data_IF_649383547666
#
_entry.id   IF_649383547666
#
_cell.length_a   1.000
_cell.length_b   1.000
_cell.length_c   1.000
_cell.angle_alpha   90.00
_cell.angle_beta   90.00
_cell.angle_gamma   90.00
#
_symmetry.space_group_name_H-M   'P 1'
#
loop_
_entity.id
_entity.type
_entity.pdbx_description
1 polymer ?
#
# COMPACT_ATOMS: atom_id res chain seq x y z
N UNK A 1 17.36 -59.51 51.24
CA UNK A 1 16.19 -60.23 50.07
C UNK A 1 15.21 -60.05 50.92
N UNK A 2 14.52 -59.64 49.77
CA UNK A 2 13.01 -58.63 49.59
C UNK A 2 12.81 -58.05 50.88
N UNK A 3 12.16 -56.68 50.61
CA UNK A 3 11.38 -55.89 51.32
C UNK A 3 10.82 -54.41 50.18
N UNK A 4 9.77 -54.42 49.68
CA UNK A 4 9.23 -53.55 48.68
C UNK A 4 9.23 -52.55 48.98
N UNK A 5 9.21 -51.43 48.41
CA UNK A 5 8.78 -50.16 48.19
C UNK A 5 7.59 -49.88 48.06
N UNK A 6 7.08 -48.92 48.79
CA UNK A 6 5.67 -48.27 49.15
C UNK A 6 6.31 -46.44 48.16
N UNK A 7 5.13 -47.00 47.08
CA UNK A 7 4.43 -45.58 46.47
C UNK A 7 4.04 -44.50 47.40
N UNK A 8 4.34 -42.93 48.00
CA UNK A 8 3.36 -42.32 48.04
C UNK A 8 3.26 -41.55 46.74
N UNK A 9 2.10 -40.92 46.76
CA UNK A 9 1.57 -40.44 46.14
C UNK A 9 1.34 -38.89 46.72
N UNK A 10 1.95 -38.05 46.25
CA UNK A 10 1.68 -36.70 46.21
C UNK A 10 1.40 -36.00 44.97
N UNK A 11 -0.26 -35.53 45.48
CA UNK A 11 -0.74 -34.57 44.61
C UNK A 11 -0.59 -33.38 44.83
N UNK A 12 -0.01 -32.97 43.97
CA UNK A 12 -0.05 -31.57 43.56
C UNK A 12 -0.66 -30.94 42.88
N UNK A 13 -1.66 -30.15 43.53
CA UNK A 13 -3.05 -29.44 43.18
C UNK A 13 -2.33 -28.16 42.53
N UNK A 14 -1.98 -27.86 41.31
CA UNK A 14 -1.46 -26.48 40.53
C UNK A 14 -2.85 -25.56 40.82
N UNK A 15 -2.87 -24.85 41.53
CA UNK A 15 -4.12 -23.96 41.06
C UNK A 15 -3.55 -23.16 39.83
N UNK A 16 -4.68 -23.08 38.69
CA UNK A 16 -4.26 -22.45 37.28
C UNK A 16 -4.86 -20.82 37.62
N UNK A 17 -3.38 -20.54 37.42
CA UNK A 17 -3.52 -18.42 37.19
C UNK A 17 -4.26 -18.46 36.32
N UNK A 18 -4.98 -17.23 36.62
CA UNK A 18 -5.97 -17.02 35.31
C UNK A 18 -5.09 -16.37 34.04
N UNK A 19 -5.09 -16.81 32.44
CA UNK A 19 -4.58 -16.48 31.78
C UNK A 19 -3.76 -15.09 31.44
N UNK A 20 -2.23 -14.77 31.58
CA UNK A 20 -1.59 -13.86 30.92
C UNK A 20 -1.90 -14.00 29.50
N UNK A 21 -2.85 -12.89 28.87
CA UNK A 21 -3.06 -11.85 27.50
C UNK A 21 -1.88 -12.41 27.28
N UNK A 22 -1.19 -13.30 26.04
CA UNK A 22 -0.19 -13.27 25.31
C UNK A 22 0.15 -11.75 24.71
N UNK A 23 1.30 -11.25 25.23
CA UNK A 23 1.09 -9.91 24.94
C UNK A 23 1.44 -10.17 23.35
N UNK A 24 1.57 -9.71 21.66
CA UNK A 24 1.44 -10.22 20.70
C UNK A 24 2.73 -9.30 20.91
N UNK A 25 3.77 -9.85 20.82
CA UNK A 25 5.30 -9.48 19.84
C UNK A 25 4.61 -8.49 18.93
N UNK A 26 5.02 -7.54 19.00
CA UNK A 26 5.22 -6.28 17.97
C UNK A 26 5.30 -6.77 16.02
N UNK A 27 4.62 -6.93 14.75
CA UNK A 27 4.83 -7.27 14.23
C UNK A 27 6.09 -6.85 13.83
N UNK A 28 6.70 -7.32 12.97
CA UNK A 28 8.06 -7.66 12.80
C UNK A 28 7.98 -6.73 11.29
N UNK A 29 8.88 -5.40 11.84
CA UNK A 29 8.86 -4.66 10.32
C UNK A 29 10.53 -4.70 9.85
N UNK A 30 10.76 -4.86 8.45
CA UNK A 30 11.75 -5.46 7.66
C UNK A 30 12.86 -3.94 7.80
N UNK A 31 13.73 -3.80 8.85
CA UNK A 31 14.86 -3.04 8.54
C UNK A 31 15.39 -3.11 7.15
N UNK A 32 15.18 -2.00 6.13
CA UNK A 32 16.09 -2.24 4.77
C UNK A 32 17.64 -1.87 5.19
N UNK A 33 18.87 -2.38 4.81
CA UNK A 33 19.95 -2.32 4.49
C UNK A 33 20.37 -1.48 3.35
N UNK A 34 20.79 -0.44 3.35
CA UNK A 34 21.77 -0.33 1.88
C UNK A 34 22.63 0.61 1.48
N UNK A 35 24.13 -0.09 1.52
CA UNK A 35 24.98 0.66 0.73
C UNK A 35 25.16 1.94 0.38
N UNK A 36 25.26 3.01 0.50
CA UNK A 36 25.41 4.15 -0.15
C UNK A 36 26.53 4.14 -0.86
N UNK A 37 26.91 4.60 -1.81
CA UNK A 37 28.32 4.68 -2.92
C UNK A 37 28.76 6.03 -3.02
N UNK A 38 30.00 5.81 -3.77
CA UNK A 38 30.74 7.09 -3.92
C UNK A 38 30.44 7.30 -5.24
N UNK A 39 29.94 8.66 -5.94
CA UNK A 39 29.95 8.96 -7.17
C UNK A 39 31.00 9.64 -7.85
N UNK A 40 31.45 10.89 -6.86
CA UNK A 40 32.21 11.56 -7.61
C UNK A 40 32.99 11.80 -5.88
N UNK A 41 34.70 12.08 -6.54
CA UNK A 41 35.37 12.59 -5.34
C UNK A 41 36.28 13.69 -5.81
N UNK A 42 37.11 14.61 -4.73
CA UNK A 42 38.23 15.40 -5.23
C UNK A 42 38.85 15.60 -3.76
N UNK A 43 40.25 15.54 -3.92
CA UNK A 43 41.12 16.30 -3.37
C UNK A 43 41.92 17.59 -3.40
N UNK A 44 42.03 17.73 -2.12
CA UNK A 44 42.53 19.69 -2.42
C UNK A 44 43.91 19.39 -1.94
N UNK A 45 45.17 20.33 -2.35
CA UNK A 45 46.55 20.36 -2.19
C UNK A 45 46.49 22.12 -1.45
N UNK A 46 46.89 22.43 0.04
CA UNK A 46 47.38 23.50 0.48
C UNK A 46 48.31 24.16 -0.43
N UNK A 47 49.45 23.68 -0.96
CA UNK A 47 50.82 23.72 -1.77
C UNK A 47 50.44 24.50 -3.06
N UNK A 48 49.12 23.69 -3.81
CA UNK A 48 48.96 23.79 -5.04
C UNK A 48 47.19 24.44 -4.84
N UNK A 49 47.10 25.27 -4.33
CA UNK A 49 45.92 25.97 -3.48
C UNK A 49 44.90 26.48 -5.40
N UNK A 50 45.12 26.19 -6.46
CA UNK A 50 44.15 26.86 -7.51
C UNK A 50 44.38 25.47 -8.35
N UNK A 51 45.31 24.38 -7.96
CA UNK A 51 44.84 23.26 -8.85
C UNK A 51 43.94 22.28 -8.75
N UNK A 52 43.11 22.26 -9.53
CA UNK A 52 41.93 20.99 -8.84
C UNK A 52 42.22 19.23 -9.32
N UNK A 53 41.75 18.42 -8.33
CA UNK A 53 42.36 17.09 -8.78
C UNK A 53 40.92 16.60 -8.08
N UNK A 54 40.15 16.26 -9.36
CA UNK A 54 38.85 15.36 -9.66
C UNK A 54 39.14 14.15 -9.58
N UNK A 55 38.60 13.48 -9.32
CA UNK A 55 38.39 11.34 -9.82
C UNK A 55 39.73 11.36 -9.79
N UNK A 56 40.76 11.71 -8.73
CA UNK A 56 41.84 10.74 -9.10
C UNK A 56 41.51 9.23 -8.47
N UNK A 57 42.88 8.44 -9.39
CA UNK A 57 42.45 6.88 -9.66
C UNK A 57 43.01 6.64 -8.42
N UNK A 58 43.95 7.01 -7.73
CA UNK A 58 44.76 6.53 -6.49
C UNK A 58 43.65 6.95 -5.19
N UNK A 59 44.08 6.54 -3.61
CA UNK A 59 43.46 6.58 -2.55
C UNK A 59 43.49 8.16 -1.73
N UNK A 60 42.65 8.33 -0.92
CA UNK A 60 42.10 9.78 -0.61
C UNK A 60 43.41 10.29 0.42
N UNK A 61 44.03 11.36 -0.18
CA UNK A 61 45.08 11.50 1.36
C UNK A 61 44.36 12.58 1.79
N UNK A 62 44.77 12.95 3.59
CA UNK A 62 43.71 13.33 4.49
C UNK A 62 45.12 13.77 5.42
N UNK A 63 45.12 15.43 5.86
CA UNK A 63 46.20 15.95 6.96
C UNK A 63 47.57 16.43 5.97
N UNK A 64 48.80 16.39 7.19
CA UNK A 64 50.03 16.81 6.46
C UNK A 64 51.13 16.15 6.05
N UNK A 65 51.06 16.01 4.65
CA UNK A 65 52.57 15.01 3.58
C UNK A 65 53.54 15.88 4.23
N UNK A 66 54.30 15.31 5.14
CA UNK A 66 55.86 15.54 4.73
C UNK A 66 56.76 15.51 3.65
N UNK A 67 56.29 13.85 3.16
CA UNK A 67 56.81 14.33 1.59
C UNK A 67 56.51 14.87 0.60
N UNK A 68 55.52 14.68 0.14
CA UNK A 68 54.49 16.14 -0.60
C UNK A 68 54.78 17.41 -0.45
N UNK A 69 55.10 18.01 1.08
CA UNK A 69 55.25 19.06 1.11
C UNK A 69 54.30 19.60 1.39
N UNK A 70 53.12 19.52 1.72
CA UNK A 70 51.82 19.95 1.86
C UNK A 70 50.26 19.51 2.74
N UNK A 71 49.11 19.98 2.53
CA UNK A 71 48.01 19.70 3.53
C UNK A 71 47.01 19.05 2.60
N UNK A 72 46.57 17.47 2.70
CA UNK A 72 45.54 17.59 2.10
C UNK A 72 44.52 17.34 2.61
N UNK A 73 43.12 17.73 1.95
CA UNK A 73 41.75 17.53 2.67
C UNK A 73 40.99 17.02 0.94
N UNK A 74 40.37 15.86 1.76
CA UNK A 74 39.13 14.94 0.37
C UNK A 74 38.12 14.72 0.98
N UNK A 75 37.24 14.92 -0.25
CA UNK A 75 35.64 15.12 -0.33
C UNK A 75 35.29 14.39 -1.17
N UNK A 76 34.02 13.64 -0.53
CA UNK A 76 33.38 12.21 -1.62
C UNK A 76 31.57 12.84 -1.68
N UNK A 77 31.57 12.98 -2.78
CA UNK A 77 29.82 12.87 -3.48
C UNK A 77 29.21 11.12 -3.11
N UNK A 78 28.52 11.38 -2.41
CA UNK A 78 27.64 9.91 -1.86
C UNK A 78 26.43 10.01 -3.08
N UNK A 79 25.60 8.85 -3.07
CA UNK A 79 24.51 8.86 -3.71
C UNK A 79 23.18 8.46 -3.18
N UNK A 80 22.41 9.42 -2.84
CA UNK A 80 21.27 9.08 -1.95
C UNK A 80 20.28 9.06 -2.48
N UNK A 81 19.99 8.82 -4.14
CA UNK A 81 18.77 8.15 -4.97
C UNK A 81 18.30 6.97 -3.80
N UNK A 82 18.77 6.09 -3.69
CA UNK A 82 18.56 4.92 -3.60
C UNK A 82 17.26 4.92 -1.74
N UNK A 83 18.21 5.84 -1.26
CA UNK A 83 17.25 6.16 -0.01
C UNK A 83 15.82 7.32 -0.24
N UNK A 84 15.52 7.87 -1.44
CA UNK A 84 14.02 8.29 -2.08
C UNK A 84 13.21 7.87 -1.39
N UNK A 85 12.51 9.27 -0.27
CA UNK A 85 11.27 8.98 0.52
C UNK A 85 11.55 7.83 1.54
N UNK A 86 12.68 7.22 1.99
CA UNK A 86 12.55 6.71 2.98
C UNK A 86 13.43 7.33 4.42
N UNK A 87 12.31 6.78 5.32
CA UNK A 87 12.23 7.34 7.03
C UNK A 87 14.30 6.84 7.22
N UNK A 88 14.87 7.27 7.43
CA UNK A 88 16.43 6.93 8.11
C UNK A 88 16.43 6.61 9.58
N UNK A 89 16.82 5.41 9.64
CA UNK A 89 16.53 4.90 11.11
C UNK A 89 18.09 4.80 11.85
N UNK A 90 19.26 4.68 10.86
CA UNK A 90 21.09 4.68 10.99
C UNK A 90 21.68 4.26 9.66
N UNK A 91 22.80 5.78 9.53
CA UNK A 91 23.45 5.76 8.88
C UNK A 91 25.18 5.60 9.58
N UNK A 92 25.71 5.05 8.88
CA UNK A 92 27.18 4.60 9.66
C UNK A 92 28.14 4.61 8.86
N UNK A 93 29.00 5.50 8.18
CA UNK A 93 30.49 5.69 7.33
C UNK A 93 31.27 4.43 7.97
N UNK A 94 31.90 3.46 6.96
CA UNK A 94 32.83 2.62 6.77
C UNK A 94 33.61 3.03 5.68
N UNK A 95 34.80 3.82 6.49
CA UNK A 95 35.83 4.11 5.21
C UNK A 95 37.00 3.85 5.25
N UNK A 96 37.58 2.86 4.44
CA UNK A 96 38.84 1.83 4.80
C UNK A 96 39.91 2.74 5.15
N UNK A 97 40.67 2.87 5.74
CA UNK A 97 42.48 3.37 6.15
C UNK A 97 43.00 2.44 5.27
N UNK A 98 44.02 3.04 4.38
CA UNK A 98 44.64 2.28 3.35
C UNK A 98 46.44 2.43 4.34
N UNK A 99 46.77 3.68 4.95
CA UNK A 99 47.58 3.92 5.57
C UNK A 99 47.87 5.03 6.80
N UNK A 100 48.49 4.69 7.13
CA UNK A 100 48.52 5.83 8.63
C UNK A 100 50.15 6.50 8.95
N UNK A 101 50.20 7.43 9.12
CA UNK A 101 51.74 7.57 9.78
C UNK A 101 51.71 7.49 11.22
N UNK A 102 50.66 7.88 11.99
CA UNK A 102 50.52 7.32 13.07
C UNK A 102 49.28 6.89 13.77
N UNK A 103 48.86 5.90 14.35
CA UNK A 103 48.13 5.61 14.68
C UNK A 103 47.39 6.10 16.30
N UNK A 104 48.44 6.95 16.85
CA UNK A 104 48.05 7.91 18.43
C UNK A 104 48.26 9.17 17.97
N UNK A 105 46.90 9.47 16.52
CA UNK A 105 47.10 11.07 16.71
C UNK A 105 45.11 10.84 16.38
N UNK A 106 44.40 11.48 17.17
CA UNK A 106 43.00 11.76 17.05
C UNK A 106 42.45 11.31 15.28
N UNK A 107 41.47 10.83 15.25
CA UNK A 107 41.26 9.99 14.18
C UNK A 107 41.01 11.65 13.17
N UNK A 108 40.71 11.34 11.65
CA UNK A 108 39.97 12.15 10.66
C UNK A 108 38.72 13.00 11.15
N UNK A 109 38.38 14.02 11.13
CA UNK A 109 37.17 14.73 11.09
C UNK A 109 36.09 14.45 9.88
N UNK A 110 35.28 14.36 10.38
CA UNK A 110 34.44 14.03 9.27
C UNK A 110 32.76 15.00 9.13
N UNK A 111 32.45 15.53 8.02
CA UNK A 111 32.03 17.00 7.95
C UNK A 111 30.72 16.49 6.91
N UNK A 112 29.64 16.80 6.51
CA UNK A 112 28.73 16.97 5.55
C UNK A 112 29.05 18.98 5.24
N UNK A 113 29.19 18.72 3.92
CA UNK A 113 30.24 20.08 2.83
C UNK A 113 28.68 20.23 1.65
N UNK A 114 29.23 21.61 1.20
CA UNK A 114 28.70 22.27 -0.11
C UNK A 114 29.10 20.91 -1.29
N UNK A 115 28.02 20.88 -2.16
CA UNK A 115 28.70 20.22 -3.55
C UNK A 115 30.11 20.51 -4.12
N UNK A 116 30.70 19.66 -4.69
CA UNK A 116 31.86 19.48 -5.21
C UNK A 116 31.93 19.75 -6.65
N UNK A 117 33.02 19.79 -7.55
CA UNK A 117 32.96 19.92 -8.88
C UNK A 117 34.62 19.47 -9.49
N UNK A 118 34.56 19.62 -11.04
CA UNK A 118 35.71 19.25 -11.69
C UNK A 118 36.84 20.43 -11.61
N UNK A 119 36.39 21.58 -10.88
CA UNK A 119 37.19 23.13 -10.46
C UNK A 119 37.70 22.95 -8.78
N UNK A 120 37.01 21.80 -8.28
CA UNK A 120 37.17 22.08 -6.58
C UNK A 120 38.79 22.31 -6.32
N UNK A 121 39.21 22.97 -5.18
CA UNK A 121 40.96 23.53 -5.48
C UNK A 121 40.63 24.18 -4.23
N UNK A 122 42.04 24.08 -3.54
CA UNK A 122 42.05 24.17 -1.97
C UNK A 122 41.12 25.97 -1.86
N UNK A 123 41.51 26.95 -2.48
CA UNK A 123 40.72 27.95 -2.18
C UNK A 123 39.08 28.40 -2.85
N UNK A 124 39.02 27.50 -3.23
CA UNK A 124 37.59 26.93 -3.97
C UNK A 124 37.25 26.03 -3.65
N UNK A 125 37.07 25.54 -2.51
CA UNK A 125 36.65 24.18 -1.28
C UNK A 125 34.82 24.29 -1.23
N UNK A 126 34.37 23.20 -0.74
CA UNK A 126 32.93 24.11 -0.36
C UNK A 126 32.76 24.04 1.19
N UNK A 127 31.92 24.79 1.21
CA UNK A 127 31.66 25.15 2.93
C UNK A 127 31.71 23.52 3.33
N UNK A 128 31.59 23.66 4.45
CA UNK A 128 31.75 22.75 5.58
C UNK A 128 30.60 23.05 6.47
N UNK A 129 29.73 22.59 6.56
CA UNK A 129 28.16 22.68 7.09
C UNK A 129 28.16 22.04 8.26
N UNK A 130 28.39 20.70 8.49
CA UNK A 130 27.77 19.97 10.15
C UNK A 130 28.90 18.92 10.10
N UNK A 131 29.35 18.87 11.02
CA UNK A 131 30.35 17.96 11.84
C UNK A 131 29.45 16.49 12.20
N UNK A 132 30.02 15.25 11.95
CA UNK A 132 29.61 14.06 12.16
C UNK A 132 29.99 14.11 13.53
N UNK A 133 30.25 14.31 14.19
CA UNK A 133 31.26 14.36 15.90
C UNK A 133 32.09 13.47 15.95
N UNK A 134 32.38 12.75 17.17
CA UNK A 134 33.34 11.96 17.18
C UNK A 134 33.75 10.92 16.18
N UNK A 135 34.85 10.46 15.73
CA UNK A 135 34.72 9.76 14.75
C UNK A 135 36.10 8.70 15.12
N UNK A 136 35.82 7.45 14.78
CA UNK A 136 36.97 6.53 15.21
C UNK A 136 37.98 5.73 14.19
N UNK A 137 38.83 4.88 14.26
CA UNK A 137 39.54 4.32 13.23
C UNK A 137 40.80 4.99 12.62
N UNK A 138 41.44 5.34 13.51
CA UNK A 138 42.96 5.79 13.21
C UNK A 138 44.55 5.24 12.30
N UNK A 139 44.27 3.80 12.17
CA UNK A 139 45.00 2.77 12.16
C UNK A 139 44.88 2.17 10.69
N UNK A 140 45.93 1.56 10.23
CA UNK A 140 45.61 1.09 8.61
C UNK A 140 44.93 0.02 9.25
N UNK A 141 44.37 -0.68 7.99
CA UNK A 141 43.36 -1.75 8.38
C UNK A 141 42.23 -2.21 9.31
N UNK A 142 41.42 -0.99 9.54
CA UNK A 142 40.34 -0.67 10.09
C UNK A 142 39.73 0.13 9.65
N UNK A 143 38.58 0.68 9.47
CA UNK A 143 37.75 1.63 8.99
C UNK A 143 37.20 3.23 10.05
N UNK A 144 37.72 4.25 9.44
CA UNK A 144 37.43 5.20 9.58
C UNK A 144 35.86 5.61 10.09
N UNK A 145 34.98 5.39 11.00
CA UNK A 145 33.93 5.37 10.96
C UNK A 145 32.98 6.95 11.98
N UNK A 146 31.96 6.98 11.10
CA UNK A 146 31.45 8.23 12.16
C UNK A 146 29.58 7.83 12.12
N UNK A 147 29.39 8.40 12.62
CA UNK A 147 27.10 7.95 12.95
C UNK A 147 27.13 9.49 12.01
N UNK A 148 26.69 9.06 11.10
CA UNK A 148 25.91 10.39 10.00
C UNK A 148 24.45 9.94 9.81
N UNK A 149 23.98 9.32 11.10
CA UNK A 149 22.05 9.47 11.20
C UNK A 149 21.48 10.96 10.93
N UNK A 150 21.99 11.37 11.84
CA UNK A 150 21.28 13.07 11.50
C UNK A 150 21.72 13.78 10.49
N UNK A 151 22.57 13.30 9.49
CA UNK A 151 23.21 13.94 8.47
C UNK A 151 22.50 13.41 7.06
N UNK A 152 22.04 12.17 7.28
CA UNK A 152 21.98 11.39 6.03
C UNK A 152 20.55 11.85 5.96
N UNK A 153 19.88 11.52 7.11
CA UNK A 153 17.69 11.80 7.65
C UNK A 153 17.96 13.20 7.09
N UNK A 154 18.31 14.35 7.16
CA UNK A 154 18.23 15.83 7.11
C UNK A 154 18.16 15.96 5.66
N UNK A 155 19.54 15.58 4.89
CA UNK A 155 19.73 15.46 3.47
C UNK A 155 18.16 14.50 2.30
N UNK A 156 17.63 13.27 3.26
CA UNK A 156 17.09 12.77 2.40
C UNK A 156 15.42 13.33 2.44
N UNK A 157 15.16 14.15 3.94
CA UNK A 157 14.16 14.76 4.37
C UNK A 157 14.08 16.17 3.49
N UNK A 158 15.31 16.79 2.58
CA UNK A 158 15.33 18.04 2.02
C UNK A 158 15.18 17.52 0.64
N UNK A 159 14.98 16.39 0.47
CA UNK A 159 15.06 15.93 -1.01
C UNK A 159 16.25 15.71 -1.82
N UNK A 160 17.11 15.58 -1.33
CA UNK A 160 18.85 15.58 -1.84
C UNK A 160 19.24 14.29 -2.39
N UNK A 161 19.43 14.59 -3.65
CA UNK A 161 19.76 12.61 -4.32
C UNK A 161 21.57 12.58 -4.32
N UNK A 162 22.20 13.60 -3.22
CA UNK A 162 23.18 13.48 -3.29
C UNK A 162 23.80 13.98 -2.02
N UNK A 163 24.88 13.50 -0.92
CA UNK A 163 25.44 14.32 0.17
C UNK A 163 27.13 14.00 -0.30
N UNK A 164 27.79 15.55 -0.28
CA UNK A 164 29.10 15.19 -0.26
C UNK A 164 29.70 15.51 1.33
N UNK A 165 30.39 14.43 1.60
CA UNK A 165 31.27 13.95 2.95
C UNK A 165 32.51 15.22 2.97
N UNK A 166 33.36 16.01 3.60
CA UNK A 166 34.88 16.16 3.85
C UNK A 166 35.19 15.92 5.06
N UNK A 167 36.36 15.47 4.58
CA UNK A 167 37.25 15.05 5.65
C UNK A 167 39.01 15.46 5.70
N UNK A 168 38.97 15.62 6.73
CA UNK A 168 40.37 16.65 7.23
C UNK A 168 41.23 16.28 8.75
N UNK A 169 42.33 16.11 8.44
CA UNK A 169 43.35 15.31 9.85
C UNK A 169 42.58 16.56 11.14
N UNK A 170 42.42 16.22 12.28
CA UNK A 170 42.04 16.62 13.43
C UNK A 170 43.09 17.75 14.02
N UNK A 171 44.34 17.29 13.46
CA UNK A 171 45.53 18.51 13.68
C UNK A 171 46.30 19.08 12.21
N UNK A 172 45.73 19.58 11.18
CA UNK A 172 46.50 19.55 9.93
C UNK A 172 48.03 19.99 10.28
N UNK A 173 48.60 20.54 11.51
CA UNK A 173 49.90 21.01 11.77
C UNK A 173 50.67 19.96 12.06
N UNK A 174 50.48 18.97 12.67
CA UNK A 174 50.78 17.53 13.13
C UNK A 174 51.11 16.70 11.86
N UNK A 175 52.63 16.16 11.65
CA UNK A 175 52.82 15.59 10.18
C UNK A 175 52.48 14.19 10.04
N UNK A 176 51.99 13.82 11.95
CA UNK A 176 51.98 12.48 12.03
C UNK A 176 50.07 12.02 11.95
N UNK A 177 49.34 12.95 11.59
CA UNK A 177 48.35 12.92 11.54
C UNK A 177 47.78 12.60 9.26
N UNK A 178 48.35 12.46 9.18
CA UNK A 178 48.65 11.96 7.61
C UNK A 178 48.39 10.48 7.36
N UNK A 179 47.23 10.58 6.89
CA UNK A 179 46.73 9.32 6.60
C UNK A 179 46.25 9.16 5.06
N UNK A 180 46.00 7.79 4.90
CA UNK A 180 45.45 7.64 3.38
C UNK A 180 44.36 6.82 3.42
N UNK A 181 42.95 7.01 2.92
CA UNK A 181 42.06 6.27 2.90
C UNK A 181 41.31 6.09 1.45
N UNK A 182 40.82 4.97 1.54
CA UNK A 182 40.35 4.10 0.28
C UNK A 182 39.42 5.37 -0.59
N UNK A 183 39.52 5.22 -1.36
CA UNK A 183 38.68 6.16 -2.38
C UNK A 183 37.30 5.71 -2.45
N UNK A 184 37.12 4.72 -2.49
CA UNK A 184 35.69 4.13 -2.21
C UNK A 184 35.11 3.66 -0.60
N UNK A 185 34.66 4.58 -0.03
CA UNK A 185 33.99 5.24 1.01
C UNK A 185 32.40 4.28 1.20
N UNK A 186 31.75 3.83 2.07
CA UNK A 186 30.57 3.29 1.90
C UNK A 186 29.91 3.72 3.00
N UNK A 187 28.77 4.38 2.97
CA UNK A 187 27.83 4.65 3.97
C UNK A 187 26.73 3.28 4.04
N UNK A 188 27.11 2.36 5.37
CA UNK A 188 25.53 1.66 5.28
C UNK A 188 24.57 2.48 6.17
N UNK A 189 23.34 2.07 5.57
CA UNK A 189 22.33 3.15 6.09
C UNK A 189 21.33 1.81 6.10
N UNK A 190 20.51 2.05 7.27
CA UNK A 190 19.20 0.95 7.87
C UNK A 190 17.80 2.11 7.74
N UNK A 191 17.37 1.79 6.71
CA UNK A 191 15.83 2.73 6.39
C UNK A 191 14.67 1.85 6.48
N UNK A 192 13.52 2.52 6.40
CA UNK A 192 12.31 1.76 6.04
C UNK A 192 11.19 3.08 4.89
N UNK A 193 10.38 2.57 3.84
CA UNK A 193 9.94 3.29 3.19
C UNK A 193 8.75 3.00 4.22
N UNK A 194 7.99 4.26 3.52
CA UNK A 194 6.13 4.14 3.95
C UNK A 194 5.61 3.16 3.14
N UNK A 195 4.16 2.64 3.57
CA UNK A 195 3.53 2.12 2.63
C UNK A 195 3.35 2.78 1.29
N UNK A 196 2.83 1.76 0.53
CA UNK A 196 2.36 2.82 -1.04
C UNK A 196 0.67 3.30 -0.52
N UNK A 197 0.57 4.51 -1.61
CA UNK A 197 -0.65 4.87 -1.48
C UNK A 197 -2.08 3.22 -2.24
N UNK A 198 -2.89 3.09 -0.87
CA UNK A 198 -3.35 1.96 -1.40
C UNK A 198 -4.26 2.20 -2.72
N UNK A 199 -4.96 0.67 -2.99
CA UNK A 199 -5.46 1.04 -4.86
C UNK A 199 -6.41 -0.25 -4.52
N UNK A 200 -7.07 -0.34 -5.36
CA UNK A 200 -8.61 -1.61 -5.38
C UNK A 200 -9.35 -1.21 -4.37
N UNK A 201 -9.53 0.31 -4.58
CA UNK A 201 -10.67 0.22 -3.66
C UNK A 201 -12.36 -0.20 -3.87
N UNK A 202 -12.93 -0.82 -2.70
CA UNK A 202 -13.91 -1.18 -3.30
C UNK A 202 -15.03 -1.64 -2.14
N UNK A 203 -16.11 -1.86 -2.18
CA UNK A 203 -16.89 -1.95 -1.11
C UNK A 203 -17.81 -3.36 -1.21
N UNK A 204 -17.57 -4.33 -0.39
CA UNK A 204 -17.94 -5.71 -0.56
C UNK A 204 -19.37 -5.80 -0.34
N UNK A 205 -20.20 -5.01 -0.15
CA UNK A 205 -21.66 -5.03 -0.53
C UNK A 205 -22.15 -4.93 -1.72
N UNK A 206 -21.59 -5.00 -2.87
CA UNK A 206 -21.49 -4.97 -4.22
C UNK A 206 -20.40 -5.43 -4.99
N UNK A 207 -19.37 -5.58 -4.22
CA UNK A 207 -18.20 -6.01 -5.00
C UNK A 207 -17.72 -5.06 -6.01
N UNK A 208 -18.17 -3.67 -5.57
CA UNK A 208 -17.59 -2.69 -6.98
C UNK A 208 -16.59 -2.07 -6.61
N UNK A 209 -16.06 -1.81 -7.74
CA UNK A 209 -15.07 -1.11 -7.46
C UNK A 209 -15.07 0.86 -6.84
N UNK A 210 -14.88 1.17 -6.20
CA UNK A 210 -14.52 3.00 -6.01
C UNK A 210 -14.34 3.27 -7.14
N UNK A 211 -14.88 4.35 -7.94
CA UNK A 211 -14.83 4.92 -9.36
C UNK A 211 -15.48 6.45 -8.87
N UNK A 212 -15.08 6.98 -10.35
CA UNK A 212 -15.49 8.36 -10.41
C UNK A 212 -17.29 8.87 -10.46
N UNK A 213 -17.91 7.92 -10.58
CA UNK A 213 -19.04 7.87 -10.47
C UNK A 213 -19.78 7.52 -8.96
N UNK A 214 -20.41 7.88 -8.61
CA UNK A 214 -21.25 7.91 -6.99
C UNK A 214 -22.00 6.35 -7.10
N UNK A 215 -21.15 5.80 -6.35
CA UNK A 215 -21.54 4.53 -5.46
C UNK A 215 -23.09 3.98 -4.82
N UNK A 216 -23.79 3.37 -5.35
CA UNK A 216 -25.33 3.38 -4.15
C UNK A 216 -24.84 2.09 -3.66
N UNK A 217 -24.83 1.59 -2.40
CA UNK A 217 -25.04 0.63 -1.43
C UNK A 217 -26.06 0.44 -0.50
N UNK A 218 -26.91 -1.08 -0.09
CA UNK A 218 -27.47 -1.59 0.26
C UNK A 218 -27.76 -1.77 1.60
N UNK A 219 -26.50 -1.21 2.08
CA UNK A 219 -26.01 -1.70 3.69
C UNK A 219 -25.90 -0.51 4.08
N UNK A 220 -26.09 -0.14 5.46
CA UNK A 220 -25.98 0.73 6.62
C UNK A 220 -24.84 0.30 7.15
N UNK A 221 -24.12 -0.73 7.41
CA UNK A 221 -23.33 -0.93 7.64
C UNK A 221 -21.97 -2.09 6.16
N UNK A 222 -21.52 -1.34 5.80
CA UNK A 222 -21.09 -1.69 4.46
C UNK A 222 -19.79 -2.39 4.83
N UNK A 223 -18.88 -3.23 4.29
CA UNK A 223 -17.54 -3.56 4.08
C UNK A 223 -16.77 -3.10 3.38
N UNK A 224 -15.87 -2.05 3.57
CA UNK A 224 -15.30 -1.00 3.54
C UNK A 224 -13.56 -2.25 3.02
N UNK A 225 -12.53 -2.18 1.89
CA UNK A 225 -11.48 -2.67 1.01
C UNK A 225 -10.99 -1.99 0.17
N UNK A 226 -9.14 -2.22 0.72
CA UNK A 226 -8.18 -1.75 -0.30
C UNK A 226 -7.01 -2.44 -0.20
N UNK A 227 -6.43 -2.96 -1.46
CA UNK A 227 -4.83 -3.38 -1.38
C UNK A 227 -4.11 -2.33 -0.91
N UNK A 228 -3.39 -2.58 -0.07
CA UNK A 228 -1.93 -1.80 0.47
C UNK A 228 -0.54 -2.84 0.58
N UNK A 229 -0.17 -2.16 -0.49
CA UNK A 229 1.21 -2.05 -0.64
C UNK A 229 2.73 -2.09 0.16
N UNK A 230 3.30 -2.48 0.22
CA UNK A 230 4.96 -2.07 1.35
C UNK A 230 5.95 -1.83 -0.23
N UNK A 231 6.82 -1.08 -0.01
CA UNK A 231 8.03 -1.24 -0.89
C UNK A 231 8.92 -1.62 -0.35
N UNK A 232 9.29 -2.20 0.88
CA UNK A 232 9.92 -2.35 1.67
C UNK A 232 9.82 -4.30 1.03
N UNK A 233 11.03 -4.97 0.79
CA UNK A 233 11.51 -6.36 0.89
C UNK A 233 12.77 -6.84 1.19
N UNK A 234 12.49 -8.45 2.02
CA UNK A 234 13.76 -8.82 2.16
C UNK A 234 13.99 -9.62 0.91
N UNK A 235 15.20 -10.57 1.32
CA UNK A 235 16.10 -11.32 0.31
C UNK A 235 15.28 -12.48 -0.62
N UNK A 236 14.31 -12.54 0.27
CA UNK A 236 13.08 -13.82 -0.52
C UNK A 236 11.98 -12.87 -0.77
N UNK A 237 11.77 -11.64 -0.87
CA UNK A 237 10.52 -11.19 -1.73
C UNK A 237 9.44 -10.94 -1.00
N UNK A 238 9.81 -11.62 0.42
CA UNK A 238 8.72 -11.05 1.44
C UNK A 238 9.07 -9.71 1.79
N UNK A 239 7.56 -8.80 1.50
CA UNK A 239 7.29 -7.75 2.22
C UNK A 239 6.83 -7.27 3.27
N UNK A 240 7.09 -5.99 4.02
CA UNK A 240 6.30 -5.39 5.61
C UNK A 240 5.21 -6.38 5.48
N UNK A 241 4.29 -6.63 6.80
CA UNK A 241 3.38 -6.59 7.73
C UNK A 241 2.96 -5.05 7.53
N UNK A 242 1.62 -4.92 7.09
CA UNK A 242 1.05 -3.78 7.27
C UNK A 242 -0.67 -3.98 8.03
N UNK A 243 -0.76 -2.53 8.08
CA UNK A 243 -2.17 -2.65 8.65
C UNK A 243 -2.80 -1.42 7.97
N UNK A 244 -4.54 -1.75 7.52
CA UNK A 244 -4.65 -0.34 7.20
C UNK A 244 -5.79 0.44 7.95
N UNK A 245 -5.48 2.26 7.71
CA UNK A 245 -6.21 2.73 8.46
C UNK A 245 -7.52 3.23 7.48
N UNK A 246 -8.73 3.29 8.28
CA UNK A 246 -9.76 3.83 7.48
C UNK A 246 -9.91 4.76 8.23
N UNK A 247 -11.09 5.68 7.09
CA UNK A 247 -12.23 6.65 7.59
C UNK A 247 -13.00 6.76 7.01
N UNK A 248 -13.94 7.60 7.21
CA UNK A 248 -15.20 7.57 7.00
C UNK A 248 -16.12 8.62 7.62
N UNK A 249 -16.33 9.70 6.40
CA UNK A 249 -17.01 11.00 6.92
C UNK A 249 -18.72 11.65 5.96
N UNK A 250 -19.11 12.46 6.22
CA UNK A 250 -19.71 13.33 5.21
C UNK A 250 -19.08 13.85 4.48
N UNK A 251 -20.05 13.99 3.34
CA UNK A 251 -19.17 14.96 2.07
C UNK A 251 -19.57 16.16 2.61
N UNK A 252 -18.30 16.96 2.57
CA UNK A 252 -18.17 18.44 3.28
C UNK A 252 -17.10 18.65 4.41
N UNK A 253 -16.71 17.63 4.91
CA UNK A 253 -16.01 17.54 5.69
C UNK A 253 -15.63 17.28 7.26
N UNK A 254 -17.23 16.60 7.71
CA UNK A 254 -17.27 15.28 8.88
C UNK A 254 -16.82 14.54 8.88
N UNK A 255 -15.83 14.13 9.98
CA UNK A 255 -15.63 12.93 9.95
C UNK A 255 -16.51 11.82 11.38
N UNK A 256 -17.00 10.94 10.73
CA UNK A 256 -17.82 10.37 11.32
C UNK A 256 -17.34 8.83 11.92
N UNK A 257 -16.15 8.33 11.81
CA UNK A 257 -15.59 7.10 12.34
C UNK A 257 -14.16 6.87 11.60
N UNK A 258 -13.96 5.84 12.04
CA UNK A 258 -12.96 5.14 11.04
C UNK A 258 -12.26 3.72 12.19
N UNK A 259 -11.52 2.67 11.69
CA UNK A 259 -11.20 1.67 11.97
C UNK A 259 -9.84 1.75 11.55
N UNK A 260 -9.00 0.38 12.14
CA UNK A 260 -8.23 -0.63 12.03
C UNK A 260 -8.34 -1.78 11.52
N UNK A 261 -7.59 -1.95 9.94
CA UNK A 261 -7.87 -3.53 9.76
C UNK A 261 -7.20 -4.40 10.72
N UNK A 262 -7.39 -5.76 10.81
CA UNK A 262 -6.29 -6.83 10.66
C UNK A 262 -5.06 -6.59 10.44
N UNK A 263 -3.94 -6.98 10.28
CA UNK A 263 -2.71 -6.90 10.25
C UNK A 263 -2.19 -8.04 9.40
N UNK A 264 -1.81 -7.59 7.79
CA UNK A 264 -1.05 -8.46 6.99
C UNK A 264 -0.30 -8.44 6.44
N UNK A 265 0.34 -9.43 5.24
CA UNK A 265 1.54 -9.19 4.34
C UNK A 265 0.81 -7.66 3.27
N UNK A 266 2.25 -7.22 2.97
CA UNK A 266 2.10 -6.15 1.30
C UNK A 266 1.39 -7.05 0.71
N UNK A 267 1.00 -6.36 -0.38
CA UNK A 267 -0.49 -7.11 -0.98
C UNK A 267 -1.32 -7.37 -0.69
N UNK A 268 -1.95 -7.86 0.14
CA UNK A 268 -3.34 -8.36 0.48
C UNK A 268 -4.60 -7.52 0.97
N UNK A 269 -5.44 -7.78 0.68
CA UNK A 269 -6.81 -7.07 0.36
C UNK A 269 -7.32 -6.36 2.17
N UNK A 270 -7.40 -5.07 2.53
CA UNK A 270 -7.33 -5.29 3.87
C UNK A 270 -8.86 -4.38 4.18
N UNK A 271 -9.61 -5.00 4.72
CA UNK A 271 -10.92 -4.43 5.05
C UNK A 271 -11.13 -4.38 6.36
N UNK A 272 -12.34 -3.70 6.59
CA UNK A 272 -13.27 -3.50 7.98
C UNK A 272 -14.97 -2.86 7.30
N UNK A 273 -15.35 -3.28 8.80
CA UNK A 273 -16.73 -3.11 8.30
C UNK A 273 -17.25 -1.60 9.25
N UNK A 274 -18.24 -0.61 8.82
CA UNK A 274 -18.06 0.01 8.84
C UNK A 274 -19.71 -0.42 10.18
N UNK A 275 -19.46 0.51 11.57
CA UNK A 275 -20.60 0.07 12.64
C UNK A 275 -22.12 0.31 12.29
N UNK A 276 -23.20 -0.48 12.94
CA UNK A 276 -24.54 0.02 12.58
C UNK A 276 -24.84 1.28 13.36
N UNK A 277 -25.26 1.74 13.11
CA UNK A 277 -26.00 3.13 13.21
C UNK A 277 -25.22 4.56 12.98
N UNK A 278 -24.12 4.64 12.15
CA UNK A 278 -23.04 5.25 11.55
C UNK A 278 -23.74 5.80 10.45
N UNK A 279 -24.17 4.95 9.76
CA UNK A 279 -24.63 5.52 8.08
C UNK A 279 -26.56 5.54 8.07
N UNK A 280 -26.62 6.15 7.20
CA UNK A 280 -28.43 6.74 7.34
C UNK A 280 -28.74 6.13 5.80
N UNK A 281 -30.02 6.05 5.42
CA UNK A 281 -30.63 5.75 4.40
C UNK A 281 -30.87 6.90 4.22
N UNK A 282 -30.46 6.93 2.55
CA UNK A 282 -30.65 8.38 1.61
C UNK A 282 -29.19 8.98 2.08
N UNK A 283 -28.67 8.92 2.82
CA UNK A 283 -27.36 10.07 3.04
C UNK A 283 -26.08 9.73 2.11
N UNK A 284 -25.46 10.43 1.85
CA UNK A 284 -24.14 10.49 1.13
C UNK A 284 -22.66 10.21 2.05
N UNK A 285 -22.20 9.32 1.74
CA UNK A 285 -20.58 9.36 2.57
C UNK A 285 -19.44 9.49 1.95
N UNK A 286 -18.51 9.37 2.46
CA UNK A 286 -17.12 9.30 1.61
C UNK A 286 -16.36 8.33 2.50
N UNK A 287 -14.87 7.39 2.12
CA UNK A 287 -14.14 7.05 3.09
C UNK A 287 -12.82 7.02 1.80
N UNK A 288 -11.92 6.49 2.90
CA UNK A 288 -10.79 6.58 2.36
C UNK A 288 -9.53 5.70 3.07
N UNK A 289 -8.48 5.56 2.79
CA UNK A 289 -7.49 4.02 4.09
C UNK A 289 -6.27 4.99 3.62
N UNK A 290 -5.44 4.82 4.61
CA UNK A 290 -3.69 4.60 4.26
C UNK A 290 -3.15 3.37 4.71
N UNK A 291 -2.05 2.81 4.23
CA UNK A 291 -1.10 1.33 5.10
C UNK A 291 -0.64 2.42 6.24
N UNK A 292 -0.02 1.39 7.37
CA UNK A 292 0.64 1.70 8.39
C UNK A 292 1.34 0.43 8.64
N UNK A 293 2.74 0.75 8.35
CA UNK A 293 3.46 -0.55 8.56
C UNK A 293 4.55 -0.45 9.80
N UNK A 294 3.88 0.10 11.28
CA UNK A 294 4.44 0.11 12.63
C UNK A 294 5.59 1.68 12.30
N UNK A 295 6.37 1.95 11.68
CA UNK A 295 6.82 2.94 11.34
C UNK A 295 6.65 4.01 11.30
N UNK A 296 6.38 4.18 9.78
CA UNK A 296 5.71 5.16 9.19
C UNK A 296 4.16 4.61 8.65
N UNK A 297 4.10 5.84 8.10
CA UNK A 297 2.42 6.17 7.53
C UNK A 297 1.86 6.41 6.36
N UNK A 298 1.73 5.60 5.33
CA UNK A 298 1.78 6.07 3.84
C UNK A 298 0.59 6.89 3.73
N UNK A 299 0.74 7.85 2.04
CA UNK A 299 -0.53 8.46 1.92
C UNK A 299 -1.70 7.64 2.22
N UNK A 300 -3.10 8.78 1.97
CA UNK A 300 -4.47 8.20 1.51
C UNK A 300 -4.26 7.95 0.66
N UNK A 301 -5.22 6.79 0.31
CA UNK A 301 -5.62 6.76 -0.94
C UNK A 301 -6.62 7.74 -1.42
N UNK A 302 -7.54 7.91 -2.78
CA UNK A 302 -8.27 8.73 -3.37
C UNK A 302 -9.59 8.36 -2.51
N UNK A 303 -10.16 9.34 -2.43
CA UNK A 303 -11.83 9.18 -1.79
C UNK A 303 -12.50 8.34 -2.41
N UNK A 304 -13.40 7.89 -1.60
CA UNK A 304 -14.42 6.67 -2.46
C UNK A 304 -15.51 7.14 -2.06
N UNK A 305 -16.41 7.94 -2.71
CA UNK A 305 -18.32 8.32 -2.13
C UNK A 305 -18.72 7.35 -2.44
N UNK A 306 -20.06 7.44 -1.85
CA UNK A 306 -21.20 6.36 -2.08
C UNK A 306 -22.22 6.80 -0.98
N UNK A 307 -23.54 6.53 -1.74
CA UNK A 307 -24.88 6.80 -0.95
C UNK A 307 -25.48 5.84 -0.71
N UNK A 308 -25.88 5.35 0.64
CA UNK A 308 -26.75 4.08 1.20
C UNK A 308 -27.92 4.52 0.98
N UNK A 309 -28.68 3.71 0.35
CA UNK A 309 -29.69 3.41 -0.62
C UNK A 309 -30.64 1.76 0.03
N UNK A 310 -30.78 1.89 1.04
CA UNK A 310 -31.61 0.25 2.34
C UNK A 310 -32.72 -0.12 1.97
N UNK A 311 -33.63 1.20 1.10
CA UNK A 311 -35.13 0.87 0.87
C UNK A 311 -34.91 0.12 -0.33
N UNK A 312 -35.87 -1.03 -0.12
CA UNK A 312 -36.56 -2.20 -1.28
C UNK A 312 -37.65 -1.07 -1.89
N UNK A 313 -37.44 -1.34 -3.69
CA UNK A 313 -38.82 -1.59 -3.84
C UNK A 313 -39.82 -1.71 -3.54
N UNK A 314 -41.24 -1.01 -3.63
CA UNK A 314 -42.33 -1.18 -2.88
C UNK A 314 -43.21 -2.00 -3.76
N UNK A 315 -43.10 -2.24 -5.01
CA UNK A 315 -43.81 -3.24 -5.94
C UNK A 315 -43.23 -3.75 -6.60
N UNK A 316 -43.45 -4.85 -7.24
CA UNK A 316 -43.39 -5.31 -8.22
C UNK A 316 -43.17 -4.39 -9.64
N UNK A 317 -42.28 -4.96 -10.85
CA UNK A 317 -42.49 -4.64 -12.13
C UNK A 317 -43.76 -5.15 -12.94
N UNK A 318 -44.15 -4.26 -13.80
CA UNK A 318 -45.32 -4.58 -14.69
C UNK A 318 -44.81 -6.00 -15.57
N UNK A 319 -45.50 -6.34 -16.19
CA UNK A 319 -45.20 -7.42 -16.87
C UNK A 319 -46.27 -7.20 -18.37
N UNK A 320 -45.69 -6.99 -19.83
CA UNK A 320 -46.89 -7.25 -20.67
C UNK A 320 -46.31 -7.97 -21.77
N UNK A 321 -47.06 -8.53 -22.62
CA UNK A 321 -47.05 -9.52 -23.93
C UNK A 321 -48.20 -9.19 -24.46
N UNK A 322 -48.12 -9.25 -26.13
CA UNK A 322 -48.53 -9.10 -27.07
C UNK A 322 -49.06 -10.69 -27.57
N UNK A 323 -48.28 -11.21 -27.82
CA UNK A 323 -47.42 -12.04 -28.25
C UNK A 323 -47.88 -13.37 -27.82
N UNK A 324 -48.45 -13.15 -25.89
CA UNK A 324 -48.58 -14.08 -24.77
C UNK A 324 -49.33 -13.09 -23.70
N UNK A 325 -50.30 -12.64 -23.90
CA UNK A 325 -50.95 -11.95 -23.49
C UNK A 325 -51.92 -13.16 -22.47
N UNK A 326 -52.27 -12.66 -21.23
CA UNK A 326 -52.39 -13.36 -20.06
C UNK A 326 -53.86 -14.18 -20.00
N UNK A 327 -54.80 -14.16 -21.07
CA UNK A 327 -55.74 -15.00 -21.36
C UNK A 327 -55.75 -15.50 -22.64
N UNK A 328 -56.27 -16.53 -22.98
CA UNK A 328 -56.44 -17.18 -24.53
C UNK A 328 -55.06 -18.36 -24.50
N UNK A 329 -55.13 -19.38 -25.69
CA UNK A 329 -54.24 -19.92 -25.64
C UNK A 329 -53.48 -19.15 -26.64
N UNK A 330 -52.14 -18.94 -26.64
CA UNK A 330 -51.14 -18.00 -27.50
C UNK A 330 -49.84 -19.14 -28.33
N UNK A 331 -49.15 -18.69 -29.31
CA UNK A 331 -48.02 -19.24 -30.14
C UNK A 331 -48.42 -20.96 -30.23
N UNK A 332 -46.97 -21.55 -29.77
CA UNK A 332 -46.57 -22.45 -29.43
C UNK A 332 -45.38 -23.02 -28.72
N UNK A 333 -45.40 -24.05 -28.69
CA UNK A 333 -43.78 -24.86 -28.17
C UNK A 333 -42.79 -24.09 -29.32
N UNK A 334 -41.52 -23.58 -28.83
CA UNK A 334 -40.11 -23.11 -29.72
C UNK A 334 -40.54 -22.07 -30.25
N UNK A 335 -41.98 -21.11 -30.49
CA UNK A 335 -42.45 -19.67 -31.01
C UNK A 335 -42.16 -19.34 -29.98
N UNK A 336 -41.13 -18.00 -30.54
CA UNK A 336 -41.14 -16.99 -29.66
C UNK A 336 -41.91 -16.00 -29.26
N UNK A 337 -42.24 -15.17 -28.03
CA UNK A 337 -42.46 -13.84 -27.72
C UNK A 337 -42.01 -12.84 -27.15
N UNK A 338 -42.07 -11.76 -27.23
CA UNK A 338 -41.83 -10.42 -26.72
C UNK A 338 -42.89 -10.08 -25.27
N UNK A 339 -41.72 -10.06 -24.19
CA UNK A 339 -42.31 -9.56 -22.95
C UNK A 339 -41.61 -8.24 -22.91
N UNK A 340 -42.30 -7.43 -22.09
CA UNK A 340 -42.13 -6.06 -21.76
C UNK A 340 -42.00 -5.81 -20.47
N UNK A 341 -40.72 -5.44 -19.45
CA UNK A 341 -40.98 -5.15 -18.27
C UNK A 341 -40.44 -3.67 -17.92
N UNK A 342 -41.50 -2.98 -17.30
CA UNK A 342 -41.25 -1.78 -16.95
C UNK A 342 -41.33 -1.70 -14.83
N UNK A 343 -40.94 -0.45 -14.73
CA UNK A 343 -40.74 -0.32 -13.24
C UNK A 343 -41.74 -0.25 -12.70
N UNK A 344 -42.89 -0.12 -12.59
CA UNK A 344 -43.93 0.21 -12.66
C UNK A 344 -43.73 1.36 -11.59
N UNK A 345 -43.94 2.71 -12.01
CA UNK A 345 -43.28 3.69 -11.28
C UNK A 345 -42.16 3.79 -9.85
N UNK A 346 -41.62 2.76 -9.91
CA UNK A 346 -40.25 2.83 -9.26
C UNK A 346 -39.25 3.48 -9.92
N UNK A 347 -38.48 4.74 -9.13
CA UNK A 347 -37.62 5.61 -10.35
C UNK A 347 -36.19 5.19 -10.32
N UNK A 348 -35.79 4.29 -9.91
CA UNK A 348 -34.41 3.89 -9.65
C UNK A 348 -34.01 1.75 -10.07
N UNK A 349 -35.49 1.61 -9.98
CA UNK A 349 -35.15 0.75 -10.66
C UNK A 349 -34.21 0.53 -12.53
N UNK A 350 -33.02 -0.17 -12.04
CA UNK A 350 -31.57 -0.25 -13.05
C UNK A 350 -31.75 -1.68 -13.94
N UNK A 351 -32.17 -2.89 -13.26
CA UNK A 351 -31.93 -4.26 -14.12
C UNK A 351 -33.53 -5.00 -13.52
N UNK A 352 -33.82 -5.35 -14.66
CA UNK A 352 -34.67 -6.74 -14.11
C UNK A 352 -34.05 -7.62 -14.14
N UNK A 353 -34.68 -8.95 -13.52
CA UNK A 353 -34.35 -10.27 -13.47
C UNK A 353 -35.70 -11.03 -13.68
N UNK A 354 -35.12 -12.12 -14.76
CA UNK A 354 -36.56 -12.70 -15.37
C UNK A 354 -36.45 -14.73 -15.67
N UNK A 355 -37.04 -15.26 -15.62
CA UNK A 355 -36.96 -16.35 -15.43
C UNK A 355 -38.32 -17.00 -15.70
N UNK A 356 -38.28 -18.67 -16.21
CA UNK A 356 -38.96 -19.35 -15.79
C UNK A 356 -39.54 -20.15 -14.34
N UNK A 357 -38.71 -19.86 -13.35
CA UNK A 357 -38.63 -20.73 -12.14
C UNK A 357 -38.28 -18.69 -11.06
N UNK A 358 -38.61 -18.65 -9.81
CA UNK A 358 -38.53 -17.72 -8.77
C UNK A 358 -36.69 -17.69 -8.79
N UNK A 359 -36.60 -19.13 -8.66
CA UNK A 359 -35.21 -19.88 -7.90
C UNK A 359 -33.72 -19.11 -9.41
N UNK A 360 -34.31 -18.98 -10.61
CA UNK A 360 -33.00 -19.26 -11.56
C UNK A 360 -33.03 -17.89 -12.45
N UNK A 361 -33.24 -16.70 -12.11
CA UNK A 361 -33.40 -15.64 -12.62
C UNK A 361 -32.48 -14.79 -13.68
N UNK A 362 -32.30 -14.57 -15.10
CA UNK A 362 -31.19 -13.84 -15.65
C UNK A 362 -31.35 -12.33 -15.65
N UNK A 363 -30.52 -11.90 -15.60
CA UNK A 363 -30.33 -10.11 -15.80
C UNK A 363 -30.91 -9.82 -17.46
N UNK A 364 -31.47 -8.25 -17.19
CA UNK A 364 -31.46 -7.30 -18.51
C UNK A 364 -31.71 -5.86 -17.96
N UNK A 365 -30.70 -5.25 -18.67
CA UNK A 365 -30.49 -4.04 -18.03
C UNK A 365 -32.43 -3.06 -18.49
N UNK A 366 -32.64 -2.18 -17.68
CA UNK A 366 -33.54 -1.35 -18.40
C UNK A 366 -32.79 0.12 -18.70
N UNK A 367 -33.17 0.23 -19.81
CA UNK A 367 -32.85 1.64 -20.97
C UNK A 367 -32.81 2.19 -20.07
N UNK A 368 -33.45 2.97 -19.08
CA UNK A 368 -32.80 3.93 -18.20
C UNK A 368 -32.73 3.68 -16.51
N UNK A 369 -32.99 4.26 -15.51
CA UNK A 369 -33.50 4.40 -14.38
C UNK A 369 -34.62 4.93 -13.94
N UNK A 370 -35.31 3.54 -13.67
CA UNK A 370 -37.00 3.74 -13.74
C UNK A 370 -37.97 3.39 -14.72
N UNK A 371 -36.81 2.74 -15.88
CA UNK A 371 -37.52 2.57 -17.24
C UNK A 371 -38.12 1.24 -17.63
N UNK A 372 -38.17 0.59 -18.64
CA UNK A 372 -38.18 -0.81 -19.16
C UNK A 372 -37.21 -1.29 -19.96
N UNK A 373 -37.84 -2.65 -19.76
CA UNK A 373 -36.70 -3.59 -20.27
C UNK A 373 -37.90 -4.39 -21.12
N UNK A 374 -37.14 -5.08 -22.92
CA UNK A 374 -37.87 -5.79 -23.38
C UNK A 374 -37.10 -7.04 -23.94
N UNK A 375 -37.43 -8.23 -23.49
CA UNK A 375 -36.63 -9.25 -23.71
C UNK A 375 -38.03 -10.09 -24.89
N UNK A 376 -36.86 -11.25 -25.68
CA UNK A 376 -37.39 -12.24 -26.05
C UNK A 376 -37.53 -13.37 -25.52
N UNK A 377 -38.73 -14.11 -24.98
CA UNK A 377 -38.79 -15.59 -24.22
C UNK A 377 -39.51 -16.30 -25.27
N UNK A 378 -38.78 -17.55 -24.76
CA UNK A 378 -39.44 -18.78 -26.02
C UNK A 378 -39.83 -19.90 -24.97
N UNK A 379 -41.21 -20.27 -25.17
CA UNK A 379 -42.05 -21.21 -24.01
C UNK A 379 -41.53 -22.51 -24.23
N UNK A 380 -40.79 -23.70 -23.80
CA UNK A 380 -40.46 -24.73 -24.28
C UNK A 380 -41.71 -26.22 -23.56
N UNK A 381 -42.83 -25.66 -23.14
CA UNK A 381 -43.50 -26.43 -22.85
C UNK A 381 -45.20 -26.01 -23.18
N UNK A 382 -45.97 -26.63 -23.54
CA UNK A 382 -47.28 -26.27 -23.80
C UNK A 382 -48.05 -26.15 -22.66
N UNK A 383 -49.42 -25.93 -22.76
CA UNK A 383 -50.32 -25.33 -21.29
C UNK A 383 -49.73 -24.00 -20.17
N UNK A 384 -50.53 -23.82 -19.49
CA UNK A 384 -50.30 -22.74 -18.31
C UNK A 384 -48.45 -22.48 -18.08
N UNK A 385 -48.10 -21.71 -18.12
CA UNK A 385 -46.86 -21.04 -17.86
C UNK A 385 -46.97 -19.76 -16.66
N UNK A 386 -45.68 -20.11 -16.43
CA UNK A 386 -45.57 -18.61 -15.56
C UNK A 386 -43.90 -17.79 -15.89
N UNK A 387 -43.88 -16.82 -16.17
CA UNK A 387 -42.95 -16.18 -16.09
C UNK A 387 -42.52 -14.92 -14.83
N UNK A 388 -41.60 -15.32 -14.17
CA UNK A 388 -40.98 -14.54 -12.67
C UNK A 388 -40.60 -13.51 -12.99
N UNK A 389 -40.70 -11.71 -12.82
CA UNK A 389 -39.74 -11.07 -12.97
C UNK A 389 -39.31 -10.36 -11.69
N UNK A 390 -38.53 -9.47 -11.63
CA UNK A 390 -38.51 -8.59 -10.65
C UNK A 390 -37.39 -7.58 -11.08
N UNK A 391 -37.84 -6.58 -10.24
CA UNK A 391 -36.57 -5.24 -10.89
C UNK A 391 -35.50 -5.46 -9.54
N UNK A 392 -34.46 -4.35 -10.22
CA UNK A 392 -33.36 -4.64 -9.40
C UNK A 392 -32.82 -3.04 -8.97
N UNK A 393 -32.60 -2.12 -8.44
CA UNK A 393 -32.61 -1.22 -8.36
C UNK A 393 -30.84 -0.44 -7.95
N UNK A 394 -30.53 0.66 -8.56
CA UNK A 394 -29.51 0.94 -8.67
C UNK A 394 -28.59 0.35 -7.11
N UNK A 395 -28.86 0.39 -6.51
CA UNK A 395 -28.70 -0.13 -4.96
C UNK A 395 -28.21 -1.51 -4.92
N UNK A 396 -28.94 -1.90 -5.91
CA UNK A 396 -29.05 -3.58 -5.90
C UNK A 396 -30.18 -4.24 -4.88
N UNK A 397 -31.27 -3.66 -4.44
CA UNK A 397 -31.94 -4.27 -3.79
C UNK A 397 -32.99 -4.81 -4.78
N UNK A 398 -33.64 -5.72 -4.36
CA UNK A 398 -34.50 -6.72 -5.18
C UNK A 398 -36.32 -6.17 -4.32
N UNK A 399 -36.65 -5.67 -5.84
CA UNK A 399 -37.99 -5.54 -5.60
C UNK A 399 -38.78 -7.43 -4.85
N UNK A 400 -40.12 -7.10 -4.74
CA UNK A 400 -41.06 -8.29 -5.08
C UNK A 400 -40.67 -8.74 -6.19
N UNK A 401 -40.93 -10.04 -6.58
CA UNK A 401 -41.19 -11.07 -7.45
C UNK A 401 -42.74 -10.72 -8.10
N UNK A 402 -42.82 -10.48 -9.31
CA UNK A 402 -44.14 -10.74 -10.26
C UNK A 402 -44.23 -11.94 -10.99
N UNK A 403 -44.99 -12.68 -10.72
CA UNK A 403 -45.63 -13.87 -11.57
C UNK A 403 -46.56 -13.62 -12.96
N UNK A 404 -46.16 -13.53 -14.12
CA UNK A 404 -47.05 -13.40 -15.36
C UNK A 404 -47.31 -14.86 -15.89
N UNK A 405 -48.50 -14.78 -15.56
CA UNK A 405 -49.24 -15.95 -16.10
C UNK A 405 -49.79 -16.35 -17.55
N UNK A 406 -49.36 -16.96 -18.98
CA UNK A 406 -49.89 -17.05 -20.06
C UNK A 406 -49.72 -18.27 -20.18
N UNK A 407 -51.01 -18.78 -21.52
CA UNK A 407 -51.21 -20.60 -21.60
C UNK A 407 -50.60 -20.36 -22.89
N UNK A 408 -49.46 -21.49 -23.40
CA UNK A 408 -48.90 -21.83 -24.79
C UNK A 408 -49.67 -22.81 -25.27
N UNK A 409 -49.94 -22.23 -26.48
CA UNK A 409 -50.83 -23.73 -27.39
C UNK A 409 -50.23 -25.00 -27.20
N UNK A 410 -51.10 -26.05 -27.38
CA UNK A 410 -50.90 -27.29 -27.86
C UNK A 410 -50.04 -27.17 -29.22
N UNK A 411 -49.16 -28.49 -29.67
CA UNK A 411 -48.87 -28.94 -30.79
C UNK A 411 -50.44 -29.62 -31.45
N UNK A 412 -51.08 -28.29 -32.47
CA UNK A 412 -51.82 -29.28 -33.26
C UNK A 412 -52.09 -30.73 -33.24
N UNK A 413 -53.12 -31.81 -32.75
CA UNK A 413 -53.30 -32.92 -33.40
C UNK A 413 -52.80 -32.93 -34.55
N UNK A 414 -52.05 -33.87 -34.70
CA UNK A 414 -52.07 -34.71 -36.34
C UNK A 414 -53.51 -35.17 -36.60
N UNK A 415 -53.73 -34.95 -37.50
CA UNK A 415 -55.29 -35.47 -37.54
C UNK A 415 -55.35 -36.51 -38.42
N UNK A 416 -55.52 -37.58 -37.85
CA UNK A 416 -56.15 -39.08 -38.33
C UNK A 416 -56.58 -39.13 -39.80
N UNK A 417 -55.94 -38.96 -40.56
CA UNK A 417 -56.47 -39.12 -41.89
C UNK A 417 -57.72 -40.64 -41.58
N UNK A 418 -58.71 -40.33 -41.92
CA UNK A 418 -59.48 -41.16 -42.48
C UNK A 418 -59.27 -42.01 -43.67
#
# INVERSE_FOLDING_TARGET
MVGAALASLLAVTVAGTPGAKAEQEPPRVLEQIVAVKRTDWATVSKRFPNTPSWNPTGDAPVGRSVRARTTYRSFFRMDLRPLAGATVQAAMLEHPVVSAVSCDTPAPEVWATGDIDAATTWKRQPAWLKNAGPTSGTCSGHWLEADLAEIVRDAVAAGQTQLTLGIRAADESDPRSYKTLSNTPIISVTYNKAPDKPTALSMLSHFKPCGPDRMWVSQTAPQLNATITDPDRNETGGGDLVTGRFEWWRPGGERIGGAESWTGSSGANFSVTVPEGQLKDGETYAWRVQGYDYVTTGPWSDWCEFTVDATRPDRGPTVTSDDYPPTGEHGGIGIPGTFTFTANGVDDIVEFHYGDSPDVLRPVPADRPGGSATVTYTPVRAGWQSLYVRGVDRAGNPSPIVQYEFTVAWPAAAGTRK
#
